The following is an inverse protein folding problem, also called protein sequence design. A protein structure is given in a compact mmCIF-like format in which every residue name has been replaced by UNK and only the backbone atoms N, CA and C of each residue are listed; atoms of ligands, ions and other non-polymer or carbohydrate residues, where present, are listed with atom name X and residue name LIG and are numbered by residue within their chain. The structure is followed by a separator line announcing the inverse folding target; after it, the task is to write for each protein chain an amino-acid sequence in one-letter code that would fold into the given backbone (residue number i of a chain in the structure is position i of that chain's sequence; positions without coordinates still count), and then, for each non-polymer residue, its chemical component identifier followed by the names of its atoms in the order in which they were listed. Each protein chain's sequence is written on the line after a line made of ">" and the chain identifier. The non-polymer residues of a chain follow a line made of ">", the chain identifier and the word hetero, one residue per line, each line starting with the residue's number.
data_IF_723724162103
#
_entry.id   IF_723724162103
#
_cell.length_a   1.000
_cell.length_b   1.000
_cell.length_c   1.000
_cell.angle_alpha   90.00
_cell.angle_beta   90.00
_cell.angle_gamma   90.00
#
_symmetry.space_group_name_H-M   'P 1'
#
loop_
_entity.id
_entity.type
_entity.pdbx_description
1 polymer ?
#
# COMPACT_ATOMS: atom_id res chain seq x y z
N UNK A 1 13.51 20.98 1.02
CA UNK A 1 13.84 20.36 0.66
C UNK A 1 12.27 19.76 0.54
N UNK A 2 12.82 19.89 0.43
CA UNK A 2 11.97 19.55 0.12
C UNK A 2 11.06 18.58 0.18
N UNK A 3 10.99 18.34 0.00
CA UNK A 3 10.80 17.35 -0.26
C UNK A 3 9.58 17.00 0.37
N UNK A 4 8.67 16.85 0.68
CA UNK A 4 7.95 15.85 0.83
C UNK A 4 7.40 15.03 -0.48
N UNK A 5 7.67 14.01 -0.80
CA UNK A 5 7.47 13.37 -1.59
C UNK A 5 6.00 12.55 -1.19
N UNK A 6 4.93 12.32 -2.09
CA UNK A 6 3.95 11.77 -1.52
C UNK A 6 4.49 10.52 -1.24
N UNK A 7 3.27 9.85 -0.52
CA UNK A 7 3.57 8.46 0.06
C UNK A 7 2.35 8.16 0.26
N UNK A 8 2.56 6.49 0.47
CA UNK A 8 1.63 5.50 1.24
C UNK A 8 1.95 5.18 2.33
N UNK A 9 1.12 4.59 3.09
CA UNK A 9 1.69 3.87 4.24
C UNK A 9 0.63 2.28 4.44
N UNK A 10 1.70 1.76 5.05
CA UNK A 10 1.06 0.52 5.16
C UNK A 10 0.71 0.33 6.95
N UNK A 11 -0.60 0.25 7.15
CA UNK A 11 -0.97 0.19 8.32
C UNK A 11 -0.28 -1.02 9.09
N UNK A 12 -0.09 -1.10 10.11
CA UNK A 12 0.00 -2.19 10.89
C UNK A 12 -0.61 -2.84 11.42
N UNK A 13 -1.56 -3.68 10.04
CA UNK A 13 -2.55 -4.36 10.49
C UNK A 13 -1.75 -6.02 10.04
N UNK A 14 -1.42 -6.67 10.86
CA UNK A 14 -1.10 -8.21 10.78
C UNK A 14 -2.68 -8.79 10.51
N UNK A 15 -2.65 -9.52 9.20
CA UNK A 15 -3.68 -10.60 8.76
C UNK A 15 -4.69 -10.77 9.53
N UNK A 16 -5.72 -9.68 9.59
CA UNK A 16 -6.99 -9.41 9.39
C UNK A 16 -7.28 -9.82 8.97
N UNK A 17 -8.16 -11.06 8.91
CA UNK A 17 -8.99 -11.89 7.93
C UNK A 17 -10.35 -10.96 7.46
N UNK A 18 -11.22 -10.14 8.39
CA UNK A 18 -11.96 -9.65 7.77
C UNK A 18 -11.48 -8.56 7.08
N UNK A 19 -10.57 -7.87 6.88
CA UNK A 19 -10.20 -6.80 6.24
C UNK A 19 -9.58 -7.61 4.73
N UNK A 20 -8.54 -8.63 4.95
CA UNK A 20 -8.40 -9.30 3.84
C UNK A 20 -9.76 -9.75 2.79
N UNK A 21 -10.79 -10.49 3.73
CA UNK A 21 -11.88 -11.45 2.91
C UNK A 21 -12.79 -10.16 2.23
N UNK A 22 -13.27 -9.06 2.70
CA UNK A 22 -13.93 -7.90 2.14
C UNK A 22 -13.40 -6.99 1.27
N UNK A 23 -11.55 -7.53 0.82
CA UNK A 23 -10.66 -6.13 -0.19
C UNK A 23 -10.83 -7.12 -1.95
N UNK A 24 -10.76 -6.35 -2.43
CA UNK A 24 -10.55 -6.26 -3.48
C UNK A 24 -9.45 -6.83 -4.38
N UNK A 25 -9.41 -8.21 -4.89
CA UNK A 25 -8.32 -8.66 -5.70
C UNK A 25 -6.98 -7.88 -5.76
N UNK A 26 -7.34 -6.37 -6.34
CA UNK A 26 -5.86 -5.45 -6.75
C UNK A 26 -5.56 -5.16 -5.46
N UNK A 27 -6.59 -4.59 -4.39
CA UNK A 27 -6.25 -4.40 -3.28
C UNK A 27 -5.18 -5.20 -2.54
N UNK A 28 -5.50 -6.05 -2.41
CA UNK A 28 -4.56 -6.75 -1.47
C UNK A 28 -3.52 -7.37 -2.12
N UNK A 29 -2.86 -7.60 -3.47
CA UNK A 29 -1.53 -7.54 -4.45
C UNK A 29 -0.85 -6.53 -4.54
N UNK A 30 -1.63 -4.88 -3.92
CA UNK A 30 -1.07 -4.07 -4.11
C UNK A 30 -0.39 -3.78 -2.74
N UNK A 31 -1.19 -3.69 -1.25
CA UNK A 31 -0.67 -4.13 -0.33
C UNK A 31 0.69 -4.97 -0.25
N UNK A 32 -0.03 -6.15 -0.89
CA UNK A 32 1.58 -7.06 -0.59
C UNK A 32 2.86 -6.83 -1.30
N UNK A 33 2.68 -6.00 -2.35
CA UNK A 33 3.62 -5.46 -3.26
C UNK A 33 4.28 -4.89 -2.40
N UNK A 34 3.33 -3.29 -1.90
CA UNK A 34 4.05 -2.15 -0.55
C UNK A 34 5.24 -3.30 0.50
N UNK A 35 4.19 -3.97 1.08
CA UNK A 35 4.70 -4.87 2.07
C UNK A 35 5.83 -5.34 1.85
N UNK A 36 6.26 -6.30 1.00
CA UNK A 36 7.79 -6.46 0.59
C UNK A 36 8.88 -5.25 -0.21
N UNK A 37 8.36 -4.74 -0.87
CA UNK A 37 9.46 -3.28 -0.96
C UNK A 37 9.58 -2.98 0.23
N UNK A 38 8.47 -2.40 1.52
CA UNK A 38 9.23 -1.41 2.42
C UNK A 38 10.17 -2.60 3.50
N UNK A 39 9.57 -3.74 3.37
CA UNK A 39 10.57 -4.96 4.05
C UNK A 39 11.85 -4.73 3.48
N UNK A 40 12.09 -5.09 2.58
CA UNK A 40 13.30 -5.07 1.47
C UNK A 40 13.98 -3.79 2.04
N UNK A 41 12.95 -2.82 1.71
CA UNK A 41 14.01 -1.37 1.87
C UNK A 41 13.98 -0.91 3.76
N UNK A 42 13.86 -1.76 4.38
CA UNK A 42 13.53 -1.01 5.45
C UNK A 42 12.72 0.23 5.72
N UNK A 43 11.68 0.30 5.28
CA UNK A 43 10.90 1.62 5.36
C UNK A 43 9.68 1.78 6.73
N UNK A 44 10.04 0.70 7.12
CA UNK A 44 8.48 0.98 8.15
C UNK A 44 7.05 1.02 7.59
N UNK A 45 6.99 0.52 6.55
CA UNK A 45 5.87 0.57 5.77
C UNK A 45 5.11 2.01 5.29
N UNK A 46 6.13 2.47 4.90
CA UNK A 46 6.58 3.84 3.89
C UNK A 46 6.95 3.51 2.72
N UNK A 47 5.56 4.01 1.38
CA UNK A 47 6.34 3.48 0.45
C UNK A 47 5.94 4.77 -0.65
N UNK A 48 6.77 5.21 -1.64
CA UNK A 48 6.67 6.64 -2.34
C UNK A 48 5.82 6.09 -2.87
N UNK A 49 4.98 7.25 -3.29
CA UNK A 49 3.84 7.59 -4.30
C UNK A 49 4.21 6.72 -5.71
N UNK A 50 5.62 7.54 -6.43
CA UNK A 50 5.91 7.24 -7.30
C UNK A 50 6.58 5.38 -7.04
N UNK A 51 6.82 4.86 -6.37
CA UNK A 51 6.82 3.57 -6.32
C UNK A 51 5.92 2.82 -6.46
N UNK A 52 4.88 2.95 -5.90
CA UNK A 52 3.79 2.45 -6.02
C UNK A 52 2.79 2.65 -7.44
N UNK A 53 3.52 3.53 -8.27
CA UNK A 53 2.48 3.72 -9.31
C UNK A 53 3.51 2.72 -10.61
N UNK A 54 4.83 2.86 -10.12
CA UNK A 54 5.90 1.91 -10.76
C UNK A 54 5.52 0.21 -10.43
N UNK A 55 4.57 -0.48 -9.26
CA UNK A 55 3.92 -1.24 -9.09
C UNK A 55 2.66 -1.62 -10.26
N UNK A 56 2.30 -0.58 -11.09
CA UNK A 56 1.03 -0.69 -12.32
C UNK A 56 -0.18 0.07 -11.18
N UNK A 57 0.32 -0.01 -10.23
CA UNK A 57 -1.64 0.52 -9.53
C UNK A 57 -1.73 1.41 -10.19
N UNK A 58 -3.01 2.04 -10.78
CA UNK A 58 -3.46 2.89 -11.35
C UNK A 58 -3.92 3.84 -9.94
N UNK A 59 -4.80 5.09 -10.26
CA UNK A 59 -4.98 5.86 -8.99
C UNK A 59 -6.39 5.22 -8.25
N UNK A 60 -7.17 4.86 -9.11
CA UNK A 60 -8.66 3.86 -8.71
C UNK A 60 -8.08 3.04 -7.70
N UNK A 61 -7.18 1.95 -7.95
CA UNK A 61 -6.65 0.61 -7.19
C UNK A 61 -6.10 1.12 -5.89
N UNK A 62 -5.11 2.09 -5.84
CA UNK A 62 -4.91 2.93 -5.03
C UNK A 62 -5.72 3.33 -3.80
N UNK A 63 -6.97 4.51 -4.69
CA UNK A 63 -7.82 4.27 -3.70
C UNK A 63 -8.56 3.46 -3.12
N UNK A 64 -9.07 2.48 -3.56
CA UNK A 64 -9.68 1.43 -2.94
C UNK A 64 -8.95 0.58 -2.10
N UNK A 65 -7.58 0.63 -2.22
CA UNK A 65 -6.86 -0.08 -1.29
C UNK A 65 -7.12 0.55 0.13
N UNK A 66 -6.89 1.99 0.29
CA UNK A 66 -7.27 3.04 1.25
C UNK A 66 -8.25 3.27 2.05
N UNK A 67 -9.17 2.70 0.65
CA UNK A 67 -11.12 2.66 1.15
C UNK A 67 -10.76 1.16 1.81
N UNK A 68 -10.48 0.03 1.30
CA UNK A 68 -10.31 -1.18 1.90
C UNK A 68 -9.66 -1.53 3.49
N UNK A 69 -9.01 0.07 3.86
CA UNK A 69 -8.00 -0.22 5.25
C UNK A 69 -6.98 -0.74 4.84
N UNK A 70 -5.99 -1.21 3.71
CA UNK A 70 -4.81 -1.89 3.55
C UNK A 70 -3.92 -1.01 3.38
N UNK A 71 -3.99 0.37 2.78
CA UNK A 71 -3.05 1.38 2.99
C UNK A 71 -3.90 2.69 3.61
N UNK A 72 -2.73 3.71 3.93
CA UNK A 72 -3.17 4.79 4.36
C UNK A 72 -2.18 5.78 3.75
#
# INVERSE_FOLDING_TARGET
>A
MSAQEAHIRIPQIWWDDEVFADADLASVGLWLQCALWSADRMTDGVVPLKRVRRFGASAAVIEQAVADGLLS
#
